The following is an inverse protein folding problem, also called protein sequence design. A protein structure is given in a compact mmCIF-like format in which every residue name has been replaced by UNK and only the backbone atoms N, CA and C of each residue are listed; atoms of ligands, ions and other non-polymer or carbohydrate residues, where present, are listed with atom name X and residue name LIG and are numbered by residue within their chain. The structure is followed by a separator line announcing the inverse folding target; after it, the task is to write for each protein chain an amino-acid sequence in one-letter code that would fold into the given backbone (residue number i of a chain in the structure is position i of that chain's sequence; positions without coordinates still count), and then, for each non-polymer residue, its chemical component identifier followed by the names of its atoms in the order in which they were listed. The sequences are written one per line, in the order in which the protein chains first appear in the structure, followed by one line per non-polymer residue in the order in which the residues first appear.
data_IF_363361187108
#
_entry.id   IF_363361187108
#
_cell.length_a   1.000
_cell.length_b   1.000
_cell.length_c   1.000
_cell.angle_alpha   90.00
_cell.angle_beta   90.00
_cell.angle_gamma   90.00
#
_symmetry.space_group_name_H-M   'P 1'
#
loop_
_entity.id
_entity.type
_entity.pdbx_description
1 polymer ?
#
# COMPACT_ATOMS: atom_id res chain seq x y z
N UNK A 1 27.09 0.22 0.65
CA UNK A 1 26.45 1.07 0.39
C UNK A 1 25.01 0.77 -0.87
N UNK A 2 25.01 -0.69 -1.11
CA UNK A 2 24.09 -1.41 -1.95
C UNK A 2 22.43 -1.44 -0.89
N UNK A 3 22.86 -1.89 0.11
CA UNK A 3 21.87 -2.46 1.43
C UNK A 3 21.05 -1.46 1.82
N UNK A 4 21.37 -0.04 1.49
CA UNK A 4 20.51 1.14 2.28
C UNK A 4 19.64 1.77 1.70
N UNK A 5 19.58 1.73 0.61
CA UNK A 5 18.62 1.66 -0.77
C UNK A 5 17.42 0.89 -0.98
N UNK A 6 17.37 -0.50 -0.98
CA UNK A 6 16.81 -1.50 -1.05
C UNK A 6 15.55 -1.09 0.40
N UNK A 7 15.49 -0.87 0.91
CA UNK A 7 14.74 -0.21 2.62
C UNK A 7 13.99 0.99 2.31
N UNK A 8 14.95 1.77 1.17
CA UNK A 8 13.94 3.27 1.28
C UNK A 8 12.71 2.81 0.64
N UNK A 9 12.44 2.93 -0.75
CA UNK A 9 11.22 2.09 -1.40
C UNK A 9 10.21 1.96 -0.33
N UNK A 10 10.30 0.43 0.35
CA UNK A 10 9.58 -0.18 0.57
C UNK A 10 9.11 0.44 2.05
N UNK A 11 10.24 1.29 2.90
CA UNK A 11 9.81 2.27 3.46
C UNK A 11 8.98 3.30 3.60
N UNK A 12 8.77 4.04 1.93
CA UNK A 12 8.23 5.30 1.77
C UNK A 12 6.76 4.07 1.46
N UNK A 13 6.87 3.48 0.43
CA UNK A 13 5.67 2.71 0.64
C UNK A 13 4.90 2.34 2.13
N UNK A 14 5.54 1.77 3.09
CA UNK A 14 5.26 1.93 3.79
C UNK A 14 4.50 3.06 4.86
N UNK A 15 4.96 4.20 4.52
CA UNK A 15 4.79 5.54 5.13
C UNK A 15 3.33 6.25 3.92
N UNK A 16 3.20 6.00 2.74
CA UNK A 16 2.54 6.57 2.01
C UNK A 16 1.29 5.46 2.31
N UNK A 17 1.41 4.14 2.85
CA UNK A 17 -0.31 3.14 2.49
C UNK A 17 -0.66 3.32 4.68
N UNK A 18 0.35 3.75 5.40
CA UNK A 18 0.17 4.30 6.46
C UNK A 18 -0.86 5.75 6.42
N UNK A 19 -0.99 6.42 5.68
CA UNK A 19 -0.91 7.62 5.51
C UNK A 19 -2.58 7.67 4.21
N UNK A 20 -2.62 6.30 3.68
CA UNK A 20 -3.43 6.35 2.36
C UNK A 20 -4.76 6.91 2.96
N UNK A 21 -5.43 6.90 3.71
CA UNK A 21 -6.75 7.54 4.30
C UNK A 21 -6.53 8.92 4.31
N UNK A 22 -5.82 9.23 5.37
CA UNK A 22 -5.46 11.30 5.39
C UNK A 22 -5.28 11.09 4.16
N UNK A 23 -4.68 11.12 3.46
CA UNK A 23 -4.56 11.28 2.01
C UNK A 23 -5.82 11.48 0.83
N UNK A 24 -6.76 10.01 1.40
CA UNK A 24 -8.12 10.21 0.40
C UNK A 24 -8.89 11.25 1.46
N UNK A 25 -8.63 11.38 2.62
CA UNK A 25 -9.88 12.61 3.00
C UNK A 25 -8.92 14.20 3.17
N UNK A 26 -7.89 14.46 2.64
CA UNK A 26 -7.00 15.77 1.88
C UNK A 26 -7.70 16.01 1.08
N UNK A 27 -8.04 14.82 0.08
CA UNK A 27 -8.72 15.19 -1.28
C UNK A 27 -9.45 15.25 -1.27
N UNK A 28 -11.08 14.78 -0.54
CA UNK A 28 -12.44 15.16 -0.31
C UNK A 28 -12.52 16.77 0.32
N UNK A 29 -11.19 17.39 1.14
CA UNK A 29 -11.67 17.96 1.52
C UNK A 29 -11.85 19.32 1.10
N UNK A 30 -12.58 20.38 1.88
CA UNK A 30 -12.15 22.28 0.75
C UNK A 30 -10.95 22.33 1.29
N UNK A 31 -9.97 22.93 0.09
CA UNK A 31 -8.92 23.67 0.40
C UNK A 31 -8.76 25.16 0.12
N UNK A 32 -7.97 25.79 0.94
CA UNK A 32 -7.62 26.96 0.42
C UNK A 32 -6.92 27.32 -0.97
N UNK A 33 -7.18 28.68 -1.74
CA UNK A 33 -6.41 28.50 -3.50
C UNK A 33 -5.07 28.00 -3.23
N UNK A 34 -3.99 28.25 -2.48
CA UNK A 34 -2.75 28.01 -2.63
C UNK A 34 -2.79 26.59 -2.60
N UNK A 35 -3.54 25.65 -2.09
CA UNK A 35 -3.23 24.46 -1.54
C UNK A 35 -3.72 23.53 -2.44
N UNK A 36 -4.41 23.90 -3.29
CA UNK A 36 -5.02 23.10 -5.07
C UNK A 36 -4.34 22.48 -5.40
N UNK A 37 -2.96 22.73 -5.63
CA UNK A 37 -1.92 21.92 -6.73
C UNK A 37 -1.92 21.25 -5.42
N UNK A 38 -1.37 21.18 -4.36
CA UNK A 38 -1.15 20.16 -3.44
C UNK A 38 -1.98 18.97 -3.50
N UNK A 39 -3.84 19.51 -3.38
CA UNK A 39 -4.91 18.38 -3.57
C UNK A 39 -4.59 18.01 -4.85
N UNK A 40 -4.22 18.36 -5.60
CA UNK A 40 -4.44 17.71 -7.18
C UNK A 40 -2.72 16.69 -7.65
N UNK A 41 -2.05 17.28 -6.71
CA UNK A 41 -0.86 16.27 -6.78
C UNK A 41 -1.11 14.79 -6.20
N UNK A 42 -1.80 14.99 -4.96
CA UNK A 42 -2.09 13.89 -4.09
C UNK A 42 -3.10 13.05 -4.40
N UNK A 43 -3.94 13.70 -5.47
CA UNK A 43 -5.33 13.13 -5.84
C UNK A 43 -4.36 12.29 -7.04
N UNK A 44 -3.47 12.97 -7.95
CA UNK A 44 -2.65 11.83 -9.15
C UNK A 44 -1.99 10.67 -8.59
N UNK A 45 -1.73 11.23 -6.65
CA UNK A 45 -0.31 10.27 -6.36
C UNK A 45 -1.32 8.56 -5.92
N UNK A 46 -2.75 9.08 -5.32
CA UNK A 46 -3.41 8.34 -4.98
C UNK A 46 -4.40 7.45 -6.35
N UNK A 47 -4.55 8.19 -7.38
CA UNK A 47 -4.97 7.83 -8.58
C UNK A 47 -3.71 6.49 -9.33
N UNK A 48 -2.41 6.68 -8.56
CA UNK A 48 -1.23 5.81 -9.47
C UNK A 48 -1.09 4.42 -8.33
N UNK A 49 -1.67 4.99 -6.97
CA UNK A 49 -1.51 3.99 -6.09
C UNK A 49 -2.68 2.95 -6.42
N UNK A 50 -4.02 3.44 -6.41
CA UNK A 50 -4.95 2.26 -6.71
C UNK A 50 -4.66 1.85 -8.11
N UNK A 51 -4.15 2.45 -8.76
CA UNK A 51 -4.05 1.32 -10.26
C UNK A 51 -3.35 0.22 -10.13
N UNK A 52 -2.05 0.98 -9.54
CA UNK A 52 -0.57 -0.21 -9.00
C UNK A 52 -1.16 -1.55 -8.36
N UNK A 53 -2.63 -1.22 -6.89
CA UNK A 53 -2.78 -1.76 -6.23
C UNK A 53 -3.87 -3.36 -6.79
N UNK A 54 -4.76 -2.57 -8.18
CA UNK A 54 -5.72 -3.27 -9.05
C UNK A 54 -5.01 -3.92 -9.57
N UNK A 55 -3.69 -4.14 -9.91
CA UNK A 55 -2.93 -4.94 -10.91
C UNK A 55 -2.56 -5.77 -9.88
N UNK A 56 -2.12 -5.35 -8.73
CA UNK A 56 -1.45 -6.39 -7.76
C UNK A 56 -2.31 -7.66 -6.97
N UNK A 57 -3.87 -6.68 -7.29
CA UNK A 57 -4.39 -7.81 -7.24
C UNK A 57 -5.13 -8.73 -8.23
N UNK A 58 -4.94 -8.42 -9.61
CA UNK A 58 -5.12 -9.42 -10.49
C UNK A 58 -3.91 -10.37 -10.96
N UNK A 59 -3.32 -10.09 -10.25
CA UNK A 59 -2.03 -10.97 -10.46
C UNK A 59 -2.13 -12.00 -9.55
N UNK A 60 -2.34 -11.54 -8.47
CA UNK A 60 -2.57 -12.22 -6.90
C UNK A 60 -3.61 -13.09 -7.50
N UNK A 61 -4.70 -13.00 -7.96
CA UNK A 61 -5.52 -13.48 -8.10
C UNK A 61 -5.36 -14.71 -9.19
N UNK A 62 -5.09 -14.37 -10.34
CA UNK A 62 -4.29 -15.37 -10.61
C UNK A 62 -3.36 -16.72 -11.05
N UNK A 63 -3.10 -16.56 -9.30
CA UNK A 63 -2.14 -17.76 -8.82
C UNK A 63 -3.11 -18.45 -7.64
N UNK A 64 -4.24 -17.63 -7.22
CA UNK A 64 -4.87 -18.12 -6.24
C UNK A 64 -4.33 -17.81 -5.29
N UNK A 65 -3.52 -16.56 -4.98
CA UNK A 65 -3.01 -16.07 -3.84
C UNK A 65 -4.25 -14.68 -2.98
N UNK A 66 -5.19 -14.15 -3.38
CA UNK A 66 -5.68 -13.31 -3.33
C UNK A 66 -6.35 -12.89 -1.82
N UNK A 67 -5.75 -13.96 -0.91
CA UNK A 67 -5.78 -13.60 0.60
C UNK A 67 -4.73 -12.56 0.84
N UNK A 68 -4.06 -12.51 0.38
CA UNK A 68 -2.48 -11.56 0.75
C UNK A 68 -2.84 -9.90 0.49
N UNK A 69 -4.21 -9.91 -0.54
CA UNK A 69 -5.00 -8.63 -1.10
C UNK A 69 -5.85 -8.44 0.17
N UNK A 70 -6.48 -9.06 0.50
CA UNK A 70 -7.32 -9.37 1.53
C UNK A 70 -6.72 -8.68 2.80
N UNK A 71 -5.66 -9.47 3.44
CA UNK A 71 -4.80 -9.16 4.43
C UNK A 71 -4.43 -7.97 4.39
N UNK A 72 -4.19 -6.88 3.07
CA UNK A 72 -3.11 -5.63 2.72
C UNK A 72 -4.51 -4.54 3.10
N UNK A 73 -5.66 -5.11 2.24
CA UNK A 73 -7.09 -4.15 2.69
C UNK A 73 -7.34 -3.42 3.89
N UNK A 74 -7.45 -5.30 5.04
CA UNK A 74 -8.05 -5.21 6.04
C UNK A 74 -7.04 -4.15 7.16
N UNK A 75 -5.60 -4.23 6.78
CA UNK A 75 -4.54 -3.30 7.66
C UNK A 75 -4.76 -1.99 6.82
N UNK A 76 -4.56 -1.51 5.91
CA UNK A 76 -4.54 -0.27 5.51
C UNK A 76 -6.01 0.58 5.03
N UNK A 77 -7.07 -0.33 4.71
CA UNK A 77 -7.76 0.43 3.93
C UNK A 77 -9.54 0.04 5.14
N UNK A 78 -8.60 -1.50 6.24
CA UNK A 78 -10.03 -1.23 7.14
C UNK A 78 -9.06 -0.81 8.62
N UNK A 79 -8.62 -0.42 8.55
CA UNK A 79 -7.48 0.03 9.78
C UNK A 79 -6.86 -1.05 10.87
N UNK A 80 -6.96 -2.36 10.75
CA UNK A 80 -7.73 -3.64 11.34
C UNK A 80 -5.82 -4.02 11.86
N UNK A 81 -5.55 -4.37 13.36
CA UNK A 81 -4.43 -4.75 13.46
C UNK A 81 -3.91 -6.29 13.28
N UNK A 82 -2.71 -6.37 13.40
CA UNK A 82 -1.98 -8.31 12.71
C UNK A 82 -2.69 -9.43 12.83
N UNK A 83 -2.91 -8.83 14.66
CA UNK A 83 -3.68 -10.29 15.56
C UNK A 83 -5.23 -10.46 14.85
N UNK A 84 -6.01 -8.80 14.66
CA UNK A 84 -7.47 -9.06 14.23
C UNK A 84 -7.54 -9.63 12.42
N UNK A 85 -6.06 -9.63 11.81
CA UNK A 85 -6.34 -10.38 10.42
C UNK A 85 -6.51 -11.37 10.46
N UNK A 86 -5.30 -12.05 11.34
CA UNK A 86 -4.90 -13.48 11.53
C UNK A 86 -6.02 -14.27 11.81
N UNK A 87 -6.47 -13.49 13.35
CA UNK A 87 -8.12 -13.94 13.42
C UNK A 87 -9.56 -14.30 12.44
N UNK A 88 -9.54 -12.88 11.69
CA UNK A 88 -10.16 -13.04 10.66
C UNK A 88 -10.12 -14.02 9.55
N UNK A 89 -8.70 -14.33 9.17
CA UNK A 89 -8.12 -14.87 8.12
C UNK A 89 -7.92 -16.46 8.48
N UNK A 90 -8.15 -16.91 9.81
CA UNK A 90 -7.88 -17.79 10.23
C UNK A 90 -6.20 -18.85 10.07
N UNK A 91 -5.29 -17.46 10.15
CA UNK A 91 -4.33 -17.61 10.12
C UNK A 91 -3.20 -17.54 11.19
N UNK A 92 -2.19 -17.47 11.74
CA UNK A 92 -1.05 -17.38 12.73
C UNK A 92 -0.55 -15.99 12.26
N UNK A 93 -0.30 -15.08 13.62
CA UNK A 93 -0.21 -13.62 13.36
C UNK A 93 1.01 -13.38 12.43
N UNK A 94 2.10 -13.95 12.32
CA UNK A 94 3.51 -13.77 11.23
C UNK A 94 2.66 -13.93 9.75
N UNK A 95 2.06 -14.33 9.63
CA UNK A 95 1.59 -14.85 7.89
C UNK A 95 1.10 -13.13 7.28
N UNK A 96 -0.35 -12.95 7.87
CA UNK A 96 -0.80 -11.69 7.45
C UNK A 96 0.65 -10.57 7.05
N UNK A 97 1.24 -10.97 8.65
CA UNK A 97 2.37 -9.88 8.33
C UNK A 97 3.82 -9.74 7.02
N UNK A 98 3.83 -11.58 6.87
CA UNK A 98 4.41 -11.52 5.65
C UNK A 98 3.73 -11.42 4.10
N UNK A 99 2.61 -11.66 4.50
CA UNK A 99 1.39 -11.00 3.21
C UNK A 99 1.54 -9.80 2.49
N UNK A 100 1.17 -8.80 3.65
CA UNK A 100 1.18 -7.78 3.71
C UNK A 100 2.53 -6.71 3.22
N UNK A 101 3.81 -7.54 3.69
CA UNK A 101 5.26 -7.33 3.55
C UNK A 101 5.13 -7.12 1.57
N UNK A 102 4.94 -8.69 1.19
CA UNK A 102 4.90 -8.92 -0.25
C UNK A 102 4.20 -8.22 -0.58
N UNK A 103 2.81 -7.69 -0.64
CA UNK A 103 2.57 -6.39 -1.57
C UNK A 103 2.77 -5.09 -1.64
N UNK A 104 3.64 -4.59 -0.40
CA UNK A 104 4.07 -3.36 -0.21
C UNK A 104 5.45 -3.68 -1.08
N UNK A 105 6.32 -4.66 -0.83
CA UNK A 105 7.37 -4.66 -2.31
C UNK A 105 6.65 -4.78 -3.23
N UNK A 106 5.40 -5.25 -3.99
CA UNK A 106 5.68 -5.18 -5.57
C UNK A 106 4.81 -3.85 -5.66
N UNK A 107 4.04 -2.91 -4.85
CA UNK A 107 3.48 -1.71 -4.78
C UNK A 107 4.62 -0.87 -5.01
N UNK A 108 5.87 -0.97 -4.19
CA UNK A 108 7.39 -0.51 -3.82
C UNK A 108 7.94 -0.13 -5.54
N UNK A 109 7.61 -1.27 -6.21
CA UNK A 109 8.22 -1.46 -7.52
C UNK A 109 7.07 -0.75 -8.36
N UNK A 110 5.84 -0.84 -8.69
CA UNK A 110 4.59 -0.20 -9.60
C UNK A 110 5.24 1.36 -9.27
N UNK A 111 5.59 1.96 -7.92
CA UNK A 111 5.11 3.09 -8.13
C UNK A 111 7.22 3.70 -8.04
N UNK A 112 7.68 3.02 -8.18
CA UNK A 112 9.10 3.86 -8.14
C UNK A 112 10.58 2.65 -8.87
N UNK A 113 9.70 1.91 -9.68
CA UNK A 113 10.53 0.67 -10.33
C UNK A 113 11.11 -0.50 -10.05
N UNK A 114 11.65 -1.26 -11.00
CA UNK A 114 12.73 -2.70 -10.54
C UNK A 114 13.69 -2.28 -9.76
N UNK A 115 13.81 -1.00 -9.42
CA UNK A 115 15.38 -0.62 -8.46
C UNK A 115 15.10 -0.58 -7.21
N UNK A 116 13.39 -0.65 -7.08
CA UNK A 116 12.67 -0.84 -5.56
C UNK A 116 13.41 -1.97 -4.98
N UNK A 117 13.68 -3.27 -5.81
CA UNK A 117 14.32 -4.12 -5.04
C UNK A 117 15.24 -4.41 -4.61
N UNK A 118 16.71 -3.46 -4.85
CA UNK A 118 17.52 -3.85 -5.13
C UNK A 118 18.81 -2.53 -4.34
#
# INVERSE_FOLDING_TARGET
MAHKKKNEAVKKTKALMANYRAMQAYVDSQVQPEDLEGQEDTRRLLSRIDAALEQISQDYAAVGEDQKMVAFKLKYIEGKTYEQIAERLGAHENTPHNWINQVIKRLAVYLYGVQALR
#
